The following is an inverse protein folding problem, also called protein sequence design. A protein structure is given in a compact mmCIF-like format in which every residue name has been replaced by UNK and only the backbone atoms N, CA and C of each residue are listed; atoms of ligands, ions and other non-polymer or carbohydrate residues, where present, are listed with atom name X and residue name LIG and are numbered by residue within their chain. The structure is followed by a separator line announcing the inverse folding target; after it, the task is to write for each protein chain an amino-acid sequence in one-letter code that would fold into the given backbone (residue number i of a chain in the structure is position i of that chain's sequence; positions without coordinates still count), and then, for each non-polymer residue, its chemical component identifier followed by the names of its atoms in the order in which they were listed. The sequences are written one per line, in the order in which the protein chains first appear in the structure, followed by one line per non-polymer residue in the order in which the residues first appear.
data_IF_838093995119
#
_entry.id   IF_838093995119
#
_cell.length_a   1.000
_cell.length_b   1.000
_cell.length_c   1.000
_cell.angle_alpha   90.00
_cell.angle_beta   90.00
_cell.angle_gamma   90.00
#
_symmetry.space_group_name_H-M   'P 1'
#
loop_
_entity.id
_entity.type
_entity.pdbx_description
1 polymer ?
#
# COMPACT_ATOMS: atom_id res chain seq x y z
N UNK A 1 -25.52 -46.07 16.10
CA UNK A 1 -24.73 -46.36 14.63
C UNK A 1 -23.27 -45.68 15.38
N UNK A 2 -22.11 -46.13 15.86
CA UNK A 2 -20.57 -45.53 15.93
C UNK A 2 -19.66 -46.33 15.55
N UNK A 3 -18.80 -45.96 15.11
CA UNK A 3 -17.57 -46.28 14.48
C UNK A 3 -16.79 -46.67 15.99
N UNK A 4 -15.89 -47.74 16.61
CA UNK A 4 -15.43 -48.03 16.88
C UNK A 4 -14.26 -48.27 16.16
N UNK A 5 -12.93 -47.26 16.39
CA UNK A 5 -11.76 -47.32 15.96
C UNK A 5 -10.58 -48.42 17.31
N UNK A 6 -10.36 -49.43 16.73
CA UNK A 6 -9.28 -50.35 17.35
C UNK A 6 -8.21 -49.72 17.51
N UNK A 7 -7.81 -49.70 19.06
CA UNK A 7 -6.15 -49.67 19.49
C UNK A 7 -5.37 -51.24 19.42
N UNK A 8 -4.94 -51.44 18.51
CA UNK A 8 -4.10 -52.82 19.20
C UNK A 8 -2.87 -52.51 19.68
N UNK A 9 -2.47 -52.59 21.09
CA UNK A 9 -1.52 -53.23 21.47
C UNK A 9 -0.58 -53.90 21.53
N UNK A 10 1.00 -53.38 20.80
CA UNK A 10 2.17 -54.15 20.69
C UNK A 10 2.32 -54.67 21.60
N UNK A 11 2.62 -56.08 22.08
CA UNK A 11 3.14 -56.38 23.14
C UNK A 11 4.66 -57.68 22.73
N UNK A 12 5.61 -56.87 22.37
CA UNK A 12 6.73 -58.01 21.75
C UNK A 12 7.78 -57.76 23.00
N UNK A 13 8.09 -58.82 23.91
CA UNK A 13 9.36 -59.62 23.93
C UNK A 13 10.57 -59.26 24.33
N UNK A 14 10.67 -58.95 25.72
CA UNK A 14 12.41 -58.56 26.04
C UNK A 14 13.16 -60.09 25.59
N UNK A 15 14.09 -60.39 24.71
CA UNK A 15 14.83 -61.10 24.85
C UNK A 15 16.35 -60.51 26.05
N UNK A 16 16.92 -61.53 26.44
CA UNK A 16 17.78 -61.22 27.11
C UNK A 16 19.07 -61.41 26.76
N UNK A 17 19.93 -60.73 25.83
CA UNK A 17 20.98 -60.88 25.22
C UNK A 17 22.27 -60.43 26.02
N UNK A 18 22.77 -60.97 26.82
CA UNK A 18 23.79 -60.18 27.85
C UNK A 18 25.45 -59.86 26.64
N UNK A 19 25.83 -58.75 26.56
CA UNK A 19 26.41 -58.44 25.31
C UNK A 19 28.03 -57.73 26.50
N UNK A 20 28.65 -58.82 26.08
CA UNK A 20 30.19 -58.45 26.71
C UNK A 20 31.01 -57.35 26.34
N UNK A 21 31.22 -56.63 27.35
CA UNK A 21 31.83 -55.45 26.85
C UNK A 21 32.81 -54.78 25.86
N UNK A 22 32.99 -53.90 25.32
CA UNK A 22 34.47 -52.82 24.86
C UNK A 22 34.21 -52.24 23.81
N UNK A 23 34.41 -50.75 23.67
CA UNK A 23 34.87 -50.05 22.35
C UNK A 23 33.48 -49.73 21.97
N UNK A 24 33.30 -48.42 22.15
CA UNK A 24 32.87 -46.92 21.31
C UNK A 24 32.33 -45.66 22.04
N UNK A 25 32.73 -45.61 23.53
CA UNK A 25 31.85 -44.10 23.81
C UNK A 25 32.72 -43.26 24.08
N UNK A 26 33.02 -42.91 22.65
CA UNK A 26 33.14 -41.38 22.40
C UNK A 26 32.53 -40.32 21.23
N UNK A 27 31.60 -41.19 20.18
CA UNK A 27 31.03 -40.63 19.42
C UNK A 27 29.93 -39.84 20.12
N UNK A 28 28.68 -39.95 20.95
CA UNK A 28 27.56 -39.57 21.50
C UNK A 28 27.76 -38.35 22.19
N UNK A 29 28.75 -37.69 22.27
CA UNK A 29 28.79 -36.47 22.88
C UNK A 29 28.83 -34.92 22.13
N UNK A 30 28.73 -35.31 20.51
CA UNK A 30 29.06 -34.07 19.89
C UNK A 30 27.31 -34.47 18.87
N UNK A 31 26.85 -34.95 18.95
CA UNK A 31 25.37 -35.12 18.38
C UNK A 31 24.11 -34.04 19.03
N UNK A 32 24.09 -34.06 20.58
CA UNK A 32 22.90 -33.62 20.91
C UNK A 32 23.20 -32.23 20.85
N UNK A 33 23.99 -31.10 20.87
CA UNK A 33 24.37 -29.96 21.03
C UNK A 33 23.59 -29.34 19.43
N UNK A 34 24.38 -29.86 18.22
CA UNK A 34 23.80 -29.67 16.98
C UNK A 34 22.75 -29.56 16.91
N UNK A 35 21.81 -30.75 17.25
CA UNK A 35 20.51 -30.60 16.77
C UNK A 35 19.83 -29.81 17.68
N UNK A 36 20.18 -29.82 18.97
CA UNK A 36 18.98 -28.11 19.95
C UNK A 36 19.51 -26.69 19.35
N UNK A 37 20.51 -26.71 18.89
CA UNK A 37 20.84 -25.70 17.89
C UNK A 37 19.90 -25.38 16.22
N UNK A 38 19.95 -26.17 15.42
CA UNK A 38 18.86 -26.34 14.49
C UNK A 38 17.77 -26.42 14.51
N UNK A 39 17.22 -27.11 15.71
CA UNK A 39 15.76 -26.65 16.09
C UNK A 39 15.46 -25.15 17.06
N UNK A 40 16.45 -24.72 17.14
CA UNK A 40 16.13 -23.10 17.63
C UNK A 40 16.20 -22.16 16.70
N UNK A 41 17.00 -22.46 15.32
CA UNK A 41 16.87 -21.35 14.04
C UNK A 41 15.58 -21.72 13.44
N UNK A 42 15.18 -22.96 13.38
CA UNK A 42 14.16 -23.52 12.40
C UNK A 42 12.87 -22.83 12.98
N UNK A 43 12.62 -22.71 14.42
CA UNK A 43 11.73 -22.10 15.07
C UNK A 43 11.58 -20.98 14.69
N UNK A 44 12.79 -20.09 14.93
CA UNK A 44 12.94 -18.62 14.42
C UNK A 44 12.38 -18.65 13.50
N UNK A 45 12.85 -19.04 12.15
CA UNK A 45 12.61 -19.00 11.26
C UNK A 45 10.98 -18.85 10.48
N UNK A 46 10.18 -20.12 11.08
CA UNK A 46 8.94 -20.58 11.13
C UNK A 46 8.16 -19.63 11.82
N UNK A 47 8.39 -19.01 12.71
CA UNK A 47 8.09 -17.46 13.95
C UNK A 47 7.73 -16.44 12.58
N UNK A 48 9.34 -16.33 12.07
CA UNK A 48 9.34 -14.84 11.37
C UNK A 48 8.37 -15.31 9.82
N UNK A 49 8.66 -16.13 9.23
CA UNK A 49 7.57 -16.29 8.32
C UNK A 49 6.27 -16.48 8.67
N UNK A 50 5.61 -17.05 9.26
CA UNK A 50 4.44 -16.82 9.79
C UNK A 50 3.83 -15.26 10.08
N UNK A 51 4.83 -14.41 10.86
CA UNK A 51 4.64 -12.96 10.68
C UNK A 51 4.68 -11.91 9.39
N UNK A 52 5.69 -12.26 8.47
CA UNK A 52 5.49 -11.89 7.49
C UNK A 52 4.65 -12.10 6.58
N UNK A 53 4.03 -13.38 6.76
CA UNK A 53 2.86 -13.76 6.03
C UNK A 53 1.53 -12.97 6.86
N UNK A 54 1.37 -12.57 7.79
CA UNK A 54 0.36 -12.40 8.32
C UNK A 54 0.12 -10.98 8.48
N UNK A 55 0.95 -10.06 8.34
CA UNK A 55 1.12 -9.01 8.01
C UNK A 55 0.69 -8.72 6.53
N UNK A 56 1.17 -9.43 5.40
CA UNK A 56 1.01 -9.71 4.40
C UNK A 56 -0.42 -9.43 4.20
N UNK A 57 -1.43 -10.60 4.71
CA UNK A 57 -2.58 -11.08 5.26
C UNK A 57 -3.58 -9.62 5.06
N UNK A 58 -2.89 -9.03 5.88
CA UNK A 58 -3.63 -7.65 7.41
C UNK A 58 -3.36 -6.55 5.76
N UNK A 59 -2.21 -6.32 5.57
CA UNK A 59 -2.30 -5.60 4.31
C UNK A 59 -3.13 -5.69 3.22
N UNK A 60 -3.07 -6.71 2.85
CA UNK A 60 -4.05 -7.44 1.34
C UNK A 60 -5.71 -6.76 1.86
N UNK A 61 -6.05 -7.61 3.30
CA UNK A 61 -7.45 -7.25 3.97
C UNK A 61 -7.69 -6.04 4.25
N UNK A 62 -7.06 -5.08 4.37
CA UNK A 62 -6.69 -3.61 4.50
C UNK A 62 -7.30 -2.53 3.08
N UNK A 63 -6.14 -3.33 2.06
CA UNK A 63 -6.63 -3.09 0.65
C UNK A 63 -7.65 -3.19 -0.02
N UNK A 64 -8.48 -4.24 -0.05
CA UNK A 64 -9.49 -5.17 -0.14
C UNK A 64 -10.94 -4.04 0.36
N UNK A 65 -10.99 -4.05 1.51
CA UNK A 65 -11.49 -3.28 2.46
C UNK A 65 -11.91 -1.31 1.60
N UNK A 66 -10.64 -0.85 1.63
CA UNK A 66 -10.64 0.28 0.87
C UNK A 66 -11.56 0.07 -0.56
N UNK A 67 -10.90 -0.25 -0.98
CA UNK A 67 -11.33 -0.82 -3.00
C UNK A 67 -12.83 -1.05 -2.32
N UNK A 68 -13.53 -1.83 -2.10
CA UNK A 68 -14.77 -1.47 -1.78
C UNK A 68 -15.68 -0.86 -0.89
N UNK A 69 -15.23 0.09 -0.45
CA UNK A 69 -15.45 1.43 0.31
C UNK A 69 -15.78 1.87 -0.75
N UNK A 70 -14.56 2.20 -1.71
CA UNK A 70 -14.65 3.72 -2.17
C UNK A 70 -15.60 2.95 -4.03
N UNK A 71 -15.64 1.96 -4.27
CA UNK A 71 -16.49 1.14 -5.13
C UNK A 71 -17.67 1.53 -4.82
N UNK A 72 -18.67 1.31 -3.52
CA UNK A 72 -20.05 2.10 -3.08
C UNK A 72 -19.78 3.39 -3.03
N UNK A 73 -18.78 4.30 -2.68
CA UNK A 73 -18.88 5.69 -2.74
C UNK A 73 -18.94 5.98 -4.20
N UNK A 74 -18.34 5.47 -5.42
CA UNK A 74 -18.68 5.65 -6.93
C UNK A 74 -20.03 5.78 -7.46
N UNK A 75 -20.88 4.87 -6.99
CA UNK A 75 -22.44 4.84 -7.48
C UNK A 75 -23.30 5.88 -6.97
N UNK A 76 -22.57 6.58 -5.78
CA UNK A 76 -23.65 7.34 -5.27
C UNK A 76 -23.16 8.79 -5.20
N UNK A 77 -22.07 8.91 -6.09
CA UNK A 77 -21.65 10.71 -6.38
C UNK A 77 -22.35 10.85 -7.74
N UNK A 78 -22.84 12.18 -8.25
CA UNK A 78 -23.26 12.88 -8.81
C UNK A 78 -22.62 14.45 -9.38
N UNK A 79 -21.49 14.44 -8.38
CA UNK A 79 -20.58 15.84 -9.01
C UNK A 79 -20.52 15.57 -10.13
N UNK A 80 -20.79 16.93 -10.96
CA UNK A 80 -20.26 17.21 -11.98
C UNK A 80 -18.85 18.20 -12.39
N UNK A 81 -17.91 18.39 -10.90
CA UNK A 81 -16.98 18.84 -10.93
C UNK A 81 -15.97 17.97 -10.36
N UNK A 82 -14.71 18.30 -10.90
CA UNK A 82 -13.54 17.08 -10.06
C UNK A 82 -13.26 17.23 -8.95
N UNK A 83 -13.12 18.27 -8.08
CA UNK A 83 -12.28 19.11 -7.21
C UNK A 83 -13.71 18.28 -6.03
N UNK A 84 -14.97 18.39 -6.38
CA UNK A 84 -16.01 18.11 -5.22
C UNK A 84 -16.03 16.17 -5.16
N UNK A 85 -15.77 15.82 -6.68
CA UNK A 85 -15.87 14.34 -7.09
C UNK A 85 -14.87 13.96 -6.38
N UNK A 86 -13.31 14.00 -6.63
CA UNK A 86 -12.24 13.77 -5.91
C UNK A 86 -12.17 13.78 -4.64
N UNK A 87 -12.89 14.97 -3.75
CA UNK A 87 -12.57 15.01 -2.27
C UNK A 87 -13.58 13.67 -1.26
N UNK A 88 -14.36 13.84 -2.21
CA UNK A 88 -15.82 12.77 -1.85
C UNK A 88 -15.29 11.50 -1.88
N UNK A 89 -14.22 10.64 -2.85
CA UNK A 89 -14.11 9.58 -3.06
C UNK A 89 -13.00 9.29 -2.77
N UNK A 90 -11.94 9.78 -2.42
CA UNK A 90 -10.70 10.06 -1.95
C UNK A 90 -10.28 10.14 -0.41
N UNK A 91 -11.23 10.86 -0.01
CA UNK A 91 -11.62 10.70 1.32
C UNK A 91 -10.23 11.95 1.87
N UNK A 92 -9.65 12.72 0.56
CA UNK A 92 -8.98 13.34 1.23
C UNK A 92 -9.26 14.98 1.39
N UNK A 93 -9.59 15.55 2.81
CA UNK A 93 -9.79 16.57 2.72
C UNK A 93 -9.03 18.25 2.21
N UNK A 94 -9.03 18.41 1.14
CA UNK A 94 -8.06 19.13 0.40
C UNK A 94 -9.63 20.74 -0.06
N UNK A 95 -9.00 22.06 -0.19
CA UNK A 95 -9.78 22.83 -1.27
C UNK A 95 -8.94 23.42 -1.62
N UNK A 96 -9.98 24.60 -2.90
CA UNK A 96 -9.23 25.10 -3.75
C UNK A 96 -9.24 24.28 -4.57
N UNK A 97 -9.06 25.22 -5.91
CA UNK A 97 -8.87 24.18 -7.60
C UNK A 97 -7.75 23.03 -7.12
N UNK A 98 -7.71 22.25 -8.35
CA UNK A 98 -7.38 21.18 -8.56
C UNK A 98 -5.87 21.44 -8.55
N UNK A 99 -4.99 22.28 -9.22
CA UNK A 99 -3.49 22.64 -9.51
C UNK A 99 -3.32 23.32 -8.30
N UNK A 100 -4.14 23.25 -7.00
CA UNK A 100 -3.72 23.74 -5.68
C UNK A 100 -3.31 22.45 -5.01
N UNK A 101 -3.47 21.54 -5.20
CA UNK A 101 -4.16 20.30 -3.99
C UNK A 101 -2.24 19.82 -4.10
N UNK A 102 -1.22 19.61 -5.18
CA UNK A 102 -0.05 19.04 -5.13
C UNK A 102 0.57 20.23 -3.89
N UNK A 103 0.62 20.86 -3.44
CA UNK A 103 1.45 22.14 -2.58
C UNK A 103 0.18 21.94 -1.57
N UNK A 104 -0.81 22.05 -1.11
CA UNK A 104 -1.83 21.85 -0.17
C UNK A 104 -1.68 20.52 0.75
N UNK A 105 -1.27 19.66 0.06
CA UNK A 105 -0.77 18.13 0.11
C UNK A 105 0.15 18.47 0.94
N UNK A 106 1.16 18.85 0.76
CA UNK A 106 2.39 19.03 1.42
C UNK A 106 2.60 18.90 2.65
N UNK A 107 3.55 17.81 3.65
CA UNK A 107 3.39 18.46 4.95
C UNK A 107 1.84 17.20 5.66
N UNK A 108 1.37 17.44 5.04
CA UNK A 108 -0.46 16.69 5.57
C UNK A 108 -0.66 15.56 4.72
N UNK A 109 -0.66 15.60 3.50
CA UNK A 109 -1.05 14.21 3.22
C UNK A 109 0.00 13.74 2.16
N UNK A 110 0.70 12.18 1.89
CA UNK A 110 1.75 11.08 1.41
C UNK A 110 1.38 11.81 0.10
N UNK A 111 2.72 12.31 -0.55
CA UNK A 111 2.60 12.20 -2.26
C UNK A 111 3.65 11.14 -2.74
N UNK A 112 3.62 10.99 -4.26
CA UNK A 112 4.77 10.19 -4.62
C UNK A 112 4.08 9.81 -6.57
N UNK A 113 5.16 9.10 -6.98
CA UNK A 113 4.62 8.48 -8.05
C UNK A 113 4.49 6.95 -8.80
N UNK A 114 3.84 6.50 -7.57
CA UNK A 114 3.70 5.27 -7.42
C UNK A 114 1.98 5.14 -7.25
N UNK A 115 0.97 4.68 -8.44
CA UNK A 115 -0.41 4.57 -8.66
C UNK A 115 -1.20 3.25 -7.50
N UNK A 116 -1.88 3.88 -6.70
CA UNK A 116 -2.37 3.28 -6.08
C UNK A 116 -3.88 3.18 -6.18
N UNK A 117 -4.73 2.19 -5.19
CA UNK A 117 -6.36 2.65 -5.88
C UNK A 117 -6.51 3.39 -4.50
N UNK A 118 -7.21 4.46 -4.82
CA UNK A 118 -8.13 5.44 -3.62
C UNK A 118 -6.88 6.36 -4.07
N UNK A 119 -5.66 6.60 -4.36
CA UNK A 119 -4.97 8.12 -4.84
C UNK A 119 -5.33 9.14 -5.41
N UNK A 120 -5.73 10.07 -5.53
CA UNK A 120 -5.60 10.53 -6.76
C UNK A 120 -4.63 11.11 -7.46
N UNK A 121 -4.63 10.56 -8.76
CA UNK A 121 -3.73 11.41 -10.11
C UNK A 121 -3.73 12.85 -10.33
N UNK A 122 -2.70 13.78 -9.80
CA UNK A 122 -3.31 14.80 -9.87
C UNK A 122 -2.40 15.90 -11.24
N UNK A 123 -2.75 16.42 -12.18
CA UNK A 123 -2.91 16.98 -13.51
C UNK A 123 -2.13 18.58 -12.88
N UNK A 124 -1.03 19.08 -14.19
CA UNK A 124 -0.57 20.36 -13.91
C UNK A 124 -2.16 21.33 -14.29
N UNK A 125 -1.53 22.32 -13.90
CA UNK A 125 -2.29 23.86 -14.86
C UNK A 125 -1.76 23.64 -16.39
N UNK A 126 -2.44 23.51 -17.26
CA UNK A 126 -1.61 24.12 -18.64
C UNK A 126 -2.80 24.62 -19.10
N UNK A 127 -2.33 25.72 -20.60
CA UNK A 127 -3.38 26.49 -21.04
C UNK A 127 -4.69 25.87 -21.47
N UNK A 128 -4.88 25.13 -21.82
CA UNK A 128 -6.20 24.31 -22.36
C UNK A 128 -7.00 23.58 -20.87
N UNK A 129 -6.27 23.54 -19.65
CA UNK A 129 -7.16 22.97 -18.43
C UNK A 129 -6.24 23.64 -17.27
N UNK A 130 -6.22 25.12 -16.91
CA UNK A 130 -6.10 26.27 -16.26
C UNK A 130 -6.09 25.78 -14.99
N UNK A 131 -7.04 25.41 -14.37
CA UNK A 131 -7.19 24.99 -12.94
C UNK A 131 -6.94 23.56 -12.80
N UNK A 132 -5.90 22.81 -13.34
CA UNK A 132 -5.92 21.36 -13.58
C UNK A 132 -7.01 20.44 -13.44
N UNK A 133 -6.68 19.18 -13.13
CA UNK A 133 -7.37 18.16 -12.56
C UNK A 133 -7.29 17.05 -11.74
N UNK A 134 -8.11 16.30 -11.02
CA UNK A 134 -7.40 15.35 -10.57
C UNK A 134 -8.78 13.88 -10.94
N UNK A 135 -8.10 12.76 -10.56
CA UNK A 135 -8.43 12.06 -11.14
C UNK A 135 -8.31 10.69 -10.26
N UNK A 136 -9.45 9.69 -9.88
CA UNK A 136 -9.34 8.82 -8.47
C UNK A 136 -9.12 7.72 -8.87
N UNK A 137 -7.68 7.26 -8.90
CA UNK A 137 -7.59 5.51 -9.16
C UNK A 137 -8.16 4.54 -8.58
N UNK A 138 -9.18 3.60 -9.39
CA UNK A 138 -9.68 2.55 -8.71
C UNK A 138 -9.23 1.58 -8.94
N UNK A 139 -8.33 1.12 -9.95
CA UNK A 139 -7.52 0.35 -10.48
C UNK A 139 -6.36 0.24 -10.49
N UNK A 140 -5.05 -0.81 -10.50
CA UNK A 140 -3.92 -0.68 -10.92
C UNK A 140 -3.76 -1.37 -11.71
N UNK A 141 -3.75 -1.53 -12.94
CA UNK A 141 -3.63 -2.84 -14.00
C UNK A 141 -2.25 -3.48 -14.09
N UNK A 142 -1.25 -2.50 -13.92
CA UNK A 142 0.15 -2.53 -14.03
C UNK A 142 0.43 -1.41 -13.42
N UNK A 143 2.40 -1.69 -13.89
CA UNK A 143 3.40 -0.70 -13.46
C UNK A 143 3.01 0.84 -14.19
N UNK A 144 2.35 1.07 -15.66
CA UNK A 144 2.44 1.81 -16.32
C UNK A 144 0.59 1.72 -16.70
N UNK A 145 -0.41 1.21 -16.83
CA UNK A 145 -1.88 1.63 -16.39
C UNK A 145 -2.58 1.38 -15.55
N UNK A 146 -3.50 2.29 -15.22
CA UNK A 146 -4.23 2.81 -14.06
C UNK A 146 -5.89 2.91 -14.62
N UNK A 147 -6.63 2.71 -13.83
CA UNK A 147 -8.36 3.03 -14.48
C UNK A 147 -8.82 3.60 -13.13
N UNK A 148 -9.09 5.62 -14.07
CA UNK A 148 -9.47 5.93 -13.02
C UNK A 148 -11.24 6.44 -13.12
N UNK A 149 -11.60 7.26 -12.10
CA UNK A 149 -13.01 7.58 -12.29
C UNK A 149 -12.48 9.25 -11.94
N UNK A 150 -13.51 10.15 -12.84
CA UNK A 150 -13.42 11.59 -12.83
C UNK A 150 -14.61 12.26 -12.88
N UNK A 151 -14.65 13.65 -13.07
CA UNK A 151 -15.57 14.49 -13.37
C UNK A 151 -15.25 15.69 -14.05
N UNK A 152 -16.06 16.21 -14.63
CA UNK A 152 -16.06 17.18 -16.00
C UNK A 152 -14.84 17.02 -16.91
N UNK A 153 -13.88 15.80 -17.12
CA UNK A 153 -12.82 15.64 -18.10
C UNK A 153 -13.71 15.91 -19.70
N UNK A 154 -14.74 15.49 -19.66
CA UNK A 154 -15.94 15.79 -20.40
C UNK A 154 -17.17 16.63 -19.87
N UNK A 155 -17.26 17.79 -20.61
CA UNK A 155 -17.96 18.70 -19.72
C UNK A 155 -19.03 17.75 -19.01
N UNK A 156 -19.83 18.37 -18.00
CA UNK A 156 -20.91 18.00 -17.49
C UNK A 156 -20.86 16.42 -17.35
N UNK A 157 -19.68 16.12 -16.83
CA UNK A 157 -19.81 14.43 -17.34
C UNK A 157 -19.05 13.51 -15.92
N UNK A 158 -19.82 12.73 -15.48
CA UNK A 158 -19.01 11.99 -14.86
C UNK A 158 -18.51 10.77 -15.47
N UNK A 159 -17.04 10.16 -15.75
CA UNK A 159 -16.23 9.07 -16.96
C UNK A 159 -15.68 8.06 -15.22
N UNK A 160 -15.79 6.59 -15.79
CA UNK A 160 -15.77 5.71 -14.98
C UNK A 160 -14.88 4.63 -15.59
N UNK A 161 -14.22 4.50 -14.62
CA UNK A 161 -13.48 3.29 -15.42
C UNK A 161 -12.27 3.36 -16.36
N UNK A 162 -11.80 4.88 -16.90
CA UNK A 162 -11.21 5.29 -17.93
C UNK A 162 -9.72 4.94 -17.37
N UNK A 163 -9.19 4.25 -18.42
CA UNK A 163 -7.82 3.66 -18.65
C UNK A 163 -7.09 4.93 -19.18
N UNK A 164 -5.72 4.86 -18.18
CA UNK A 164 -4.71 5.64 -18.23
C UNK A 164 -3.38 5.55 -17.71
N UNK A 165 -2.86 5.73 -19.09
CA UNK A 165 -1.31 5.35 -18.64
C UNK A 165 -0.44 6.67 -18.82
N UNK A 166 0.79 5.84 -18.26
CA UNK A 166 2.07 6.44 -18.00
C UNK A 166 2.70 6.17 -19.40
N UNK A 167 2.99 7.34 -19.86
CA UNK A 167 3.87 7.83 -21.18
C UNK A 167 5.41 8.65 -20.64
N UNK A 168 5.74 8.80 -19.80
CA UNK A 168 6.55 9.50 -19.10
C UNK A 168 7.93 8.61 -19.21
N UNK A 169 9.62 8.63 -19.60
CA UNK A 169 10.49 8.27 -19.72
C UNK A 169 10.84 7.16 -18.65
N UNK A 170 10.56 7.47 -17.42
CA UNK A 170 11.40 7.05 -16.52
C UNK A 170 10.22 6.47 -15.58
N UNK A 171 9.00 5.79 -15.91
CA UNK A 171 7.96 5.68 -15.54
C UNK A 171 7.38 6.36 -13.62
N UNK A 172 8.00 7.80 -14.00
CA UNK A 172 7.53 8.47 -13.10
C UNK A 172 6.09 9.42 -12.64
N UNK A 173 5.22 8.14 -14.23
CA UNK A 173 3.62 9.50 -14.00
C UNK A 173 3.43 10.67 -14.00
N UNK A 174 4.77 11.54 -14.76
CA UNK A 174 5.07 12.52 -15.02
C UNK A 174 3.88 13.03 -15.99
N UNK A 175 4.02 12.42 -17.08
CA UNK A 175 3.43 12.67 -18.42
C UNK A 175 2.00 11.68 -18.67
N UNK A 176 1.05 11.67 -18.49
CA UNK A 176 -0.33 10.95 -18.98
C UNK A 176 -0.53 11.01 -20.11
N UNK A 177 -1.02 9.71 -21.13
CA UNK A 177 -2.28 9.69 -21.78
C UNK A 177 -3.71 9.12 -21.06
N UNK A 178 -5.16 9.46 -21.50
CA UNK A 178 -6.02 8.95 -21.35
C UNK A 178 -6.50 8.38 -22.53
N UNK A 179 -7.57 7.31 -22.10
CA UNK A 179 -8.18 6.53 -23.55
C UNK A 179 -9.69 7.86 -23.31
N UNK A 180 -9.49 7.70 -25.13
CA UNK A 180 -10.60 8.55 -25.69
C UNK A 180 -11.81 7.18 -26.13
N UNK A 181 -11.46 6.30 -26.19
CA UNK A 181 -12.66 5.08 -26.07
C UNK A 181 -11.69 3.90 -26.78
N UNK A 182 -12.46 2.79 -26.73
CA UNK A 182 -11.46 1.67 -26.40
C UNK A 182 -9.87 1.46 -26.38
N UNK A 183 -9.09 1.18 -27.36
CA UNK A 183 -7.53 1.24 -27.90
C UNK A 183 -7.11 2.61 -27.92
N UNK A 184 -7.76 3.78 -28.68
CA UNK A 184 -7.30 4.67 -28.72
C UNK A 184 -7.06 5.84 -27.26
N UNK A 185 -6.13 6.41 -27.54
CA UNK A 185 -5.58 7.32 -26.26
C UNK A 185 -5.00 8.80 -27.11
N UNK A 186 -5.68 9.58 -26.31
CA UNK A 186 -5.76 10.91 -26.52
C UNK A 186 -4.36 11.70 -26.38
N UNK A 187 -4.18 12.96 -25.86
CA UNK A 187 -2.96 13.90 -25.89
C UNK A 187 -2.35 13.47 -24.76
N UNK A 188 -0.98 14.04 -24.84
CA UNK A 188 -0.20 13.66 -23.29
C UNK A 188 -0.18 15.44 -22.69
N UNK A 189 -0.77 14.62 -21.22
CA UNK A 189 -0.73 15.49 -20.13
C UNK A 189 0.21 15.32 -18.83
N UNK A 190 0.98 16.92 -18.31
CA UNK A 190 1.45 16.50 -17.54
C UNK A 190 0.80 16.60 -16.55
N UNK A 191 1.42 15.76 -15.57
CA UNK A 191 0.84 15.38 -14.00
C UNK A 191 2.24 15.48 -12.75
N UNK A 192 1.51 15.73 -11.73
CA UNK A 192 2.80 15.91 -10.29
C UNK A 192 3.07 14.12 -10.18
N UNK A 193 1.96 13.32 -10.14
CA UNK A 193 1.96 11.96 -9.57
C UNK A 193 1.14 12.05 -8.69
N UNK A 194 0.92 11.27 -7.64
CA UNK A 194 -0.51 10.81 -6.68
C UNK A 194 0.02 11.37 -5.51
N UNK A 195 -1.37 11.57 -4.68
CA UNK A 195 -1.69 12.23 -3.65
C UNK A 195 -2.26 10.92 -2.90
N UNK A 196 -1.71 10.78 -1.68
CA UNK A 196 -2.34 9.19 -0.89
C UNK A 196 -3.39 9.89 0.39
N UNK A 197 -4.39 9.30 0.75
CA UNK A 197 -5.02 9.80 1.66
C UNK A 197 -4.41 8.16 3.12
N UNK A 198 -2.98 9.58 3.32
CA UNK A 198 -2.59 8.99 4.36
C UNK A 198 -1.81 10.34 4.71
N UNK A 199 -1.38 10.61 6.16
CA UNK A 199 0.26 11.18 6.59
C UNK A 199 1.24 10.58 5.69
N UNK A 200 1.91 12.25 5.51
CA UNK A 200 3.43 11.39 5.10
C UNK A 200 4.09 10.56 6.02
N UNK A 201 4.73 9.39 5.92
CA UNK A 201 5.36 8.82 6.46
C UNK A 201 6.77 9.34 6.82
N UNK A 202 6.77 10.26 7.85
CA UNK A 202 8.33 10.64 7.90
C UNK A 202 9.05 9.59 8.52
N UNK A 203 10.16 8.67 7.68
CA UNK A 203 10.88 7.57 7.84
C UNK A 203 11.74 7.86 9.19
N UNK A 204 11.19 7.72 10.52
CA UNK A 204 12.31 7.77 11.79
C UNK A 204 12.80 6.89 11.45
N UNK A 205 14.14 6.72 10.79
CA UNK A 205 15.33 5.41 10.83
C UNK A 205 15.52 5.17 12.08
N UNK A 206 15.08 4.08 12.99
CA UNK A 206 14.86 3.81 14.60
C UNK A 206 13.80 3.63 15.26
N UNK A 207 13.11 2.66 14.58
CA UNK A 207 12.16 2.27 15.72
C UNK A 207 12.08 0.75 15.79
N UNK A 208 13.43 0.51 16.74
CA UNK A 208 13.51 -0.84 17.76
C UNK A 208 12.73 -0.63 18.45
N UNK A 209 11.42 -1.63 18.82
CA UNK A 209 11.03 -1.60 20.45
C UNK A 209 10.67 -1.29 21.29
N UNK A 210 12.91 -0.82 21.46
CA UNK A 210 12.73 -0.87 23.26
C UNK A 210 13.75 0.22 23.36
N UNK A 211 13.63 1.40 22.55
CA UNK A 211 14.29 2.31 22.56
C UNK A 211 13.38 3.31 23.60
N UNK A 212 13.74 3.84 24.80
CA UNK A 212 13.19 4.55 25.87
C UNK A 212 13.05 6.32 25.48
N UNK A 213 12.17 6.68 25.60
CA UNK A 213 11.18 7.89 25.71
C UNK A 213 12.33 8.76 26.29
N UNK A 214 12.82 9.93 25.20
CA UNK A 214 13.89 10.91 25.58
C UNK A 214 12.70 11.97 24.92
N UNK A 215 12.19 12.91 25.57
CA UNK A 215 11.56 13.90 25.37
C UNK A 215 12.39 15.46 24.80
N UNK A 216 12.17 15.06 23.38
CA UNK A 216 12.94 15.79 22.86
C UNK A 216 12.46 18.01 23.08
N UNK A 217 13.83 18.61 22.79
CA UNK A 217 13.75 19.98 23.25
C UNK A 217 12.62 20.85 22.09
N UNK A 218 11.97 21.79 22.79
CA UNK A 218 11.04 22.51 22.39
C UNK A 218 11.89 23.54 21.54
N UNK A 219 10.96 23.11 19.66
CA UNK A 219 11.20 23.81 18.67
C UNK A 219 11.12 25.14 18.17
N UNK A 220 11.45 25.94 17.70
CA UNK A 220 11.08 27.41 17.78
C UNK A 220 9.69 27.74 16.61
N UNK A 221 8.74 28.19 17.00
CA UNK A 221 7.98 28.58 16.68
C UNK A 221 7.91 29.28 14.69
N UNK A 222 7.91 28.23 13.92
CA UNK A 222 7.90 28.73 12.50
C UNK A 222 6.88 29.68 12.23
N UNK A 223 7.23 30.99 11.58
CA UNK A 223 6.14 31.91 11.52
C UNK A 223 5.22 31.27 10.61
N UNK A 224 4.04 31.39 10.61
CA UNK A 224 2.74 30.83 10.08
C UNK A 224 1.86 32.26 8.67
N UNK A 225 2.98 32.81 8.40
CA UNK A 225 2.48 34.08 7.12
C UNK A 225 2.97 33.27 5.91
N UNK A 226 1.72 32.38 5.17
CA UNK A 226 1.77 31.99 3.63
C UNK A 226 1.85 33.50 3.16
N UNK A 227 2.45 33.44 1.59
CA UNK A 227 2.01 35.02 1.21
C UNK A 227 0.93 34.82 0.15
N UNK A 228 0.24 35.76 0.08
CA UNK A 228 -1.53 36.16 -0.47
C UNK A 228 -1.89 35.12 -1.08
N UNK A 229 -3.02 34.89 -0.62
CA UNK A 229 -4.48 34.24 -1.23
C UNK A 229 -4.85 34.81 -2.34
N UNK A 230 -4.94 36.46 -2.74
CA UNK A 230 -5.82 36.52 -3.58
C UNK A 230 -4.81 36.60 -5.12
N UNK A 231 -4.90 35.68 -5.83
CA UNK A 231 -5.06 35.75 -7.34
C UNK A 231 -6.35 35.82 -8.14
N UNK A 232 -6.83 36.93 -8.62
CA UNK A 232 -7.80 37.75 -8.98
C UNK A 232 -7.91 36.95 -11.08
#
# INVERSE_FOLDING_TARGET
MKCLVSMRKFVVVSSSGSWCGDMTQRAFLWIVPVIFMTISLSAIRQAMAHSVAGRAARARSAINHRYRRIATDFDRVSYLWCVPYARKLSHIALHGDAFLWWAEADGRYARGNHPRVGSLLAFRSIPRMPLGHLAVVVKVIDSREVLVNEANWVPDTVTRNVPVIDVSPDNTWSEVRQSTGGDSFGLTYPTYGFIYDRTPQTTIAGRTPDAEVAEAPATPRLRTNAPNRNLK
#
